data_IF_963880778733
#
_entry.id   IF_963880778733
#
_cell.length_a   1.000
_cell.length_b   1.000
_cell.length_c   1.000
_cell.angle_alpha   90.00
_cell.angle_beta   90.00
_cell.angle_gamma   90.00
#
_symmetry.space_group_name_H-M   'P 1'
#
loop_
_entity.id
_entity.type
_entity.pdbx_description
1 polymer ?
#
# COMPACT_ATOMS: atom_id res chain seq x y z
N UNK A 1 -14.30 12.78 -7.62
CA UNK A 1 -13.08 12.94 -8.21
C UNK A 1 -13.43 11.09 -8.13
N UNK A 2 -13.59 10.74 -9.38
CA UNK A 2 -13.48 9.07 -9.79
C UNK A 2 -12.35 8.52 -9.97
N UNK A 3 -11.59 8.47 -8.68
CA UNK A 3 -10.02 7.96 -9.13
C UNK A 3 -10.08 6.45 -9.05
N UNK A 4 -11.05 6.11 -8.16
CA UNK A 4 -10.55 4.58 -8.39
C UNK A 4 -11.88 3.47 -9.82
N UNK A 5 -12.16 4.59 -10.36
CA UNK A 5 -13.04 4.19 -11.64
C UNK A 5 -12.49 3.27 -12.96
N UNK A 6 -11.21 3.17 -12.56
CA UNK A 6 -10.09 2.53 -13.39
C UNK A 6 -9.68 0.67 -12.95
N UNK A 7 -10.29 0.79 -11.58
CA UNK A 7 -9.70 -0.77 -11.50
C UNK A 7 -10.31 -1.77 -12.09
N UNK A 8 -9.67 -2.77 -12.34
CA UNK A 8 -9.65 -3.89 -13.95
C UNK A 8 -9.14 -4.90 -12.73
N UNK A 9 -9.62 -5.79 -13.01
CA UNK A 9 -9.32 -7.13 -12.49
C UNK A 9 -8.69 -8.17 -13.61
N UNK A 10 -7.47 -9.02 -13.62
CA UNK A 10 -7.21 -9.90 -14.69
C UNK A 10 -7.04 -10.89 -14.38
N UNK A 11 -7.27 -12.05 -14.99
CA UNK A 11 -7.33 -13.38 -14.75
C UNK A 11 -5.69 -14.02 -15.50
N UNK A 12 -5.07 -14.60 -14.87
CA UNK A 12 -3.78 -14.72 -15.92
C UNK A 12 -3.65 -16.48 -15.55
N UNK A 13 -3.34 -17.21 -16.28
CA UNK A 13 -3.13 -18.72 -16.61
C UNK A 13 -1.62 -18.81 -16.28
N UNK A 14 -1.25 -18.99 -15.61
CA UNK A 14 0.57 -19.62 -15.42
C UNK A 14 0.33 -21.13 -15.47
N UNK A 15 1.19 -22.10 -15.71
CA UNK A 15 1.70 -23.23 -15.91
C UNK A 15 0.39 -23.88 -15.62
N UNK A 16 -0.12 -24.13 -14.30
CA UNK A 16 -1.02 -25.27 -13.34
C UNK A 16 -1.75 -23.90 -12.50
N UNK A 17 -1.36 -22.56 -12.05
CA UNK A 17 -2.24 -21.53 -11.46
C UNK A 17 -2.78 -20.73 -12.38
N UNK A 18 -3.53 -19.99 -11.37
CA UNK A 18 -4.38 -19.12 -12.39
C UNK A 18 -4.00 -18.17 -11.30
N UNK A 19 -3.51 -16.97 -11.48
CA UNK A 19 -3.68 -15.57 -10.89
C UNK A 19 -4.08 -14.75 -11.17
N UNK A 20 -4.76 -13.84 -10.33
CA UNK A 20 -5.40 -12.58 -10.37
C UNK A 20 -4.40 -11.60 -10.29
N UNK A 21 -4.66 -11.00 -11.35
CA UNK A 21 -4.01 -9.22 -10.98
C UNK A 21 -5.26 -8.38 -11.27
N UNK A 22 -4.76 -6.87 -10.06
CA UNK A 22 -5.59 -6.13 -9.79
C UNK A 22 -4.89 -5.20 -9.86
N UNK A 23 -5.02 -4.03 -10.90
CA UNK A 23 -4.44 -2.93 -11.06
C UNK A 23 -5.61 -1.42 -10.53
N UNK A 24 -5.21 -1.35 -8.97
CA UNK A 24 -5.51 -1.14 -7.76
C UNK A 24 -5.82 0.62 -7.93
N UNK A 25 -4.19 0.81 -8.70
CA UNK A 25 -4.68 2.54 -8.72
C UNK A 25 -3.93 2.70 -10.24
N UNK A 26 -4.18 3.78 -10.94
CA UNK A 26 -3.43 3.70 -12.23
C UNK A 26 -3.81 5.58 -12.39
N UNK A 27 -3.02 6.51 -12.66
CA UNK A 27 -3.41 7.25 -12.65
C UNK A 27 -2.62 8.73 -12.39
N UNK A 28 -3.19 10.08 -12.50
CA UNK A 28 -2.45 11.10 -12.13
C UNK A 28 -3.24 11.35 -11.33
N UNK A 29 -2.58 12.38 -10.11
CA UNK A 29 -3.62 12.62 -9.36
C UNK A 29 -2.29 13.88 -8.61
N UNK A 30 -3.39 14.69 -8.16
CA UNK A 30 -2.58 16.04 -7.76
C UNK A 30 -1.88 15.48 -5.78
N UNK A 31 -1.09 16.78 -5.91
CA UNK A 31 -0.55 16.29 -4.26
C UNK A 31 -1.04 15.70 -3.48
N UNK A 32 -2.32 16.19 -3.26
CA UNK A 32 -3.51 15.69 -1.81
C UNK A 32 -3.82 14.82 -2.51
N UNK A 33 -4.49 14.47 -3.23
CA UNK A 33 -4.64 13.00 -3.48
C UNK A 33 -3.92 12.30 -3.37
N UNK A 34 -2.72 12.28 -4.01
CA UNK A 34 -1.57 11.32 -4.13
C UNK A 34 -1.09 11.76 -2.94
N UNK A 35 -0.76 11.94 -1.54
CA UNK A 35 -0.49 11.64 -0.68
C UNK A 35 -1.78 10.91 0.51
N UNK A 36 -2.66 11.60 -0.14
CA UNK A 36 -3.96 10.75 1.03
C UNK A 36 -3.93 9.11 0.37
N UNK A 37 -3.80 9.18 -0.92
CA UNK A 37 -4.00 7.53 -1.38
C UNK A 37 -2.74 6.80 -0.95
N UNK A 38 -1.57 7.21 -0.89
CA UNK A 38 -0.18 6.46 -0.61
C UNK A 38 -0.56 6.48 0.92
N UNK A 39 -0.82 7.39 1.32
CA UNK A 39 -0.50 7.13 3.39
C UNK A 39 -1.50 6.38 3.72
N UNK A 40 -2.50 6.31 3.13
CA UNK A 40 -3.95 5.47 3.50
C UNK A 40 -3.28 4.44 3.16
N UNK A 41 -2.68 3.73 2.06
CA UNK A 41 -2.64 2.60 1.90
C UNK A 41 -1.34 1.86 2.39
N UNK A 42 -0.26 2.77 3.34
CA UNK A 42 0.61 2.41 4.00
C UNK A 42 0.20 2.23 5.74
N UNK A 43 -1.37 3.15 5.82
CA UNK A 43 -1.68 2.59 7.16
C UNK A 43 -2.62 1.59 7.45
N UNK A 44 -3.35 1.25 6.12
CA UNK A 44 -3.53 -0.37 6.43
C UNK A 44 -2.83 -1.19 6.50
N UNK A 45 -1.94 -1.08 5.70
CA UNK A 45 -0.86 -2.16 6.80
C UNK A 45 -0.15 -1.67 7.79
N UNK A 46 -0.10 -0.72 8.41
CA UNK A 46 0.62 -0.57 9.78
C UNK A 46 -0.50 -1.41 10.71
N UNK A 47 -2.10 -0.80 10.36
CA UNK A 47 -2.91 -2.35 11.23
C UNK A 47 -3.02 -2.95 11.16
N UNK A 48 -2.51 -3.61 9.78
CA UNK A 48 -3.19 -5.37 9.63
C UNK A 48 -1.81 -5.97 10.62
N UNK A 49 -0.33 -5.04 10.46
CA UNK A 49 0.92 -5.75 11.42
C UNK A 49 0.48 -5.43 13.20
N UNK A 50 -0.51 -4.14 13.59
CA UNK A 50 -0.56 -3.90 15.03
C UNK A 50 -2.12 -5.30 15.24
N UNK A 51 -2.84 -4.99 14.68
CA UNK A 51 -4.07 -6.38 14.91
C UNK A 51 -3.17 -7.72 14.95
N UNK A 52 -2.14 -7.92 14.46
CA UNK A 52 -1.73 -9.32 14.72
C UNK A 52 -1.01 -9.60 15.62
N UNK A 53 -0.84 -9.01 16.47
CA UNK A 53 -0.06 -8.67 17.60
C UNK A 53 -1.16 -9.24 18.66
N UNK A 54 -0.77 -10.33 19.54
CA UNK A 54 -1.69 -11.16 20.56
C UNK A 54 -1.20 -11.28 21.82
N UNK A 55 -2.09 -11.29 22.91
CA UNK A 55 -1.67 -11.56 23.91
C UNK A 55 -0.51 -12.69 24.14
N UNK A 56 -0.60 -13.58 23.15
CA UNK A 56 0.11 -15.03 23.51
C UNK A 56 0.79 -15.12 22.04
N UNK A 57 1.27 -14.06 21.64
CA UNK A 57 2.18 -13.85 20.42
C UNK A 57 4.06 -13.80 21.06
N UNK A 58 4.98 -14.55 20.61
CA UNK A 58 5.72 -14.68 20.93
C UNK A 58 7.03 -13.55 21.06
N UNK A 59 7.66 -13.55 21.79
CA UNK A 59 8.20 -12.32 21.90
C UNK A 59 8.87 -11.62 20.54
N UNK A 60 9.36 -12.89 19.96
CA UNK A 60 10.01 -12.74 18.25
C UNK A 60 8.79 -12.29 17.40
N UNK A 61 7.64 -12.68 17.70
CA UNK A 61 6.75 -12.37 16.85
C UNK A 61 6.11 -11.05 16.79
N UNK A 62 6.55 -10.31 18.44
CA UNK A 62 5.87 -8.97 18.51
C UNK A 62 6.92 -7.53 17.94
N UNK A 63 8.47 -8.41 18.17
CA UNK A 63 8.88 -7.74 17.40
C UNK A 63 9.35 -7.50 16.09
N UNK A 64 9.18 -8.80 15.40
CA UNK A 64 8.89 -8.86 13.77
C UNK A 64 7.86 -7.76 13.37
N UNK A 65 6.75 -7.57 14.30
CA UNK A 65 5.79 -6.79 13.84
C UNK A 65 5.82 -5.34 14.20
N UNK A 66 6.50 -5.02 15.62
CA UNK A 66 6.61 -3.73 15.82
C UNK A 66 7.81 -3.32 14.72
N UNK A 67 8.81 -4.34 14.59
CA UNK A 67 9.89 -3.20 13.62
C UNK A 67 9.26 -2.81 11.81
N UNK A 68 8.14 -4.00 11.34
CA UNK A 68 7.80 -3.39 10.61
C UNK A 68 6.81 -2.45 10.92
N UNK A 69 5.91 -2.20 11.49
CA UNK A 69 5.44 -1.06 11.79
C UNK A 69 6.00 0.35 11.71
N UNK A 70 7.73 -0.11 12.41
CA UNK A 70 8.46 1.24 12.50
C UNK A 70 8.75 1.55 11.13
N UNK A 71 9.13 0.65 10.14
CA UNK A 71 9.92 0.77 9.11
C UNK A 71 8.73 1.43 7.75
N UNK A 72 7.30 0.76 8.48
CA UNK A 72 6.09 1.90 7.63
C UNK A 72 6.16 3.07 8.06
N UNK A 73 6.14 3.61 9.26
CA UNK A 73 6.30 4.81 9.38
C UNK A 73 7.25 5.85 9.25
N UNK A 74 8.19 4.83 9.09
CA UNK A 74 9.40 5.83 8.35
C UNK A 74 9.19 5.85 7.27
N UNK A 75 8.77 5.28 6.05
CA UNK A 75 8.21 5.18 4.75
C UNK A 75 7.07 6.24 4.67
N UNK A 76 6.19 6.60 5.65
CA UNK A 76 5.29 7.42 5.92
C UNK A 76 5.61 8.70 5.49
N UNK A 77 6.54 9.13 6.51
CA UNK A 77 7.28 10.17 6.77
C UNK A 77 7.54 10.30 5.86
N UNK A 78 8.78 9.98 4.87
CA UNK A 78 9.62 10.22 3.65
C UNK A 78 8.56 10.03 2.58
N UNK A 79 7.46 9.50 2.41
CA UNK A 79 6.43 9.66 1.25
C UNK A 79 5.75 11.38 1.28
N UNK A 80 5.63 11.69 2.32
CA UNK A 80 5.06 12.88 3.39
C UNK A 80 5.80 14.00 2.72
N UNK A 81 7.44 13.73 2.91
CA UNK A 81 8.47 14.71 2.48
C UNK A 81 9.02 14.91 0.98
N UNK A 82 9.25 14.06 0.53
CA UNK A 82 8.78 13.64 -1.03
C UNK A 82 7.81 14.26 -1.84
N UNK A 83 6.75 14.05 -1.44
CA UNK A 83 5.85 14.46 -2.21
C UNK A 83 5.32 16.09 -1.67
N UNK A 84 5.47 16.79 -0.62
CA UNK A 84 5.30 17.79 -0.47
C UNK A 84 6.74 18.98 -1.52
N UNK A 85 7.13 18.60 -1.94
CA UNK A 85 8.35 19.02 -2.58
C UNK A 85 7.87 19.02 -4.23
N UNK A 86 6.71 17.89 -5.02
CA UNK A 86 6.36 17.91 -5.85
C UNK A 86 5.48 19.26 -6.56
N UNK A 87 5.63 19.69 -7.64
CA UNK A 87 5.28 20.54 -8.46
C UNK A 87 4.28 20.27 -8.85
N UNK A 88 3.00 20.13 -9.15
CA UNK A 88 1.99 19.78 -10.60
C UNK A 88 1.73 18.05 -10.10
N UNK A 89 0.98 17.49 -10.85
CA UNK A 89 0.46 16.29 -10.54
C UNK A 89 1.31 15.09 -10.54
N UNK A 90 1.43 14.20 -10.30
CA UNK A 90 1.87 12.78 -9.90
C UNK A 90 1.19 11.24 -10.64
N UNK A 91 1.83 10.92 -11.23
CA UNK A 91 1.79 9.40 -11.39
C UNK A 91 1.86 8.50 -10.49
N UNK A 92 0.70 7.53 -10.35
CA UNK A 92 0.53 6.41 -9.43
C UNK A 92 0.20 5.58 -10.04
N UNK A 93 1.02 4.50 -9.82
CA UNK A 93 0.59 3.16 -10.08
C UNK A 93 0.58 1.65 -9.03
N UNK A 94 -0.55 1.32 -8.70
CA UNK A 94 -0.30 0.19 -7.34
C UNK A 94 -0.94 -1.56 -8.25
N UNK A 95 -0.75 -1.87 -8.05
CA UNK A 95 -1.00 -3.54 -8.74
C UNK A 95 -0.64 -4.45 -7.98
N UNK A 96 -1.70 -5.19 -7.76
CA UNK A 96 -1.95 -6.58 -6.91
C UNK A 96 -2.10 -7.86 -7.47
N UNK A 97 -1.23 -8.37 -7.47
CA UNK A 97 -1.12 -10.17 -7.60
C UNK A 97 -1.47 -10.95 -6.66
N UNK A 98 -2.34 -11.54 -6.95
CA UNK A 98 -2.82 -12.56 -5.72
C UNK A 98 -2.58 -14.32 -6.77
N UNK A 99 -1.91 -15.33 -6.43
CA UNK A 99 -1.35 -16.32 -7.13
C UNK A 99 -2.30 -17.43 -6.07
#
# INVERSE_FOLDING_TARGET
MNLMVLQSIHLVRGNKKTAMQIQLIEGDFNKADSLELVSQMIQVKIKYHEKAIQKNSSEEDIQYRESKIKLLQDELLLVREELSKSAGNLHIQANITIE
#
